data_IF_256904080022
#
_entry.id   IF_256904080022
#
_cell.length_a   1.000
_cell.length_b   1.000
_cell.length_c   1.000
_cell.angle_alpha   90.00
_cell.angle_beta   90.00
_cell.angle_gamma   90.00
#
_symmetry.space_group_name_H-M   'P 1'
#
loop_
_entity.id
_entity.type
_entity.pdbx_description
1 polymer ?
#
# COMPACT_ATOMS: atom_id res chain seq x y z
N UNK A 1 9.94 -8.13 -15.10
CA UNK A 1 9.19 -8.73 -15.66
C UNK A 1 8.67 -9.84 -15.12
N UNK A 2 9.18 -10.33 -14.40
CA UNK A 2 8.45 -11.21 -13.83
C UNK A 2 7.67 -11.09 -12.41
N UNK A 3 7.87 -9.93 -11.60
CA UNK A 3 7.25 -9.28 -10.83
C UNK A 3 6.02 -9.05 -11.40
N UNK A 4 6.19 -8.08 -12.65
CA UNK A 4 4.93 -7.72 -13.70
C UNK A 4 3.80 -8.63 -13.77
N UNK A 5 4.49 -9.29 -14.26
CA UNK A 5 3.66 -10.84 -14.80
C UNK A 5 2.84 -11.32 -13.72
N UNK A 6 3.58 -11.74 -12.46
CA UNK A 6 3.08 -12.01 -11.07
C UNK A 6 1.75 -10.94 -10.88
N UNK A 7 2.09 -10.06 -10.97
CA UNK A 7 1.14 -8.73 -10.38
C UNK A 7 0.14 -9.16 -11.57
N UNK A 8 0.28 -8.91 -12.09
CA UNK A 8 -1.00 -9.09 -13.35
C UNK A 8 -1.79 -10.43 -13.40
N UNK A 9 -1.21 -11.50 -13.04
CA UNK A 9 -1.98 -12.80 -13.01
C UNK A 9 -1.88 -12.84 -11.56
N UNK A 10 -2.12 -11.99 -10.60
CA UNK A 10 -2.66 -12.09 -9.12
C UNK A 10 -4.40 -11.32 -9.45
N UNK A 11 -4.23 -10.43 -10.48
CA UNK A 11 -5.77 -9.78 -10.41
C UNK A 11 -6.09 -9.09 -9.62
N UNK A 12 -5.29 -8.48 -8.64
CA UNK A 12 -5.28 -8.01 -7.13
C UNK A 12 -5.45 -6.50 -7.32
N UNK A 13 -6.66 -5.85 -7.19
CA UNK A 13 -6.92 -4.36 -7.72
C UNK A 13 -5.72 -3.67 -6.60
N UNK A 14 -5.03 -4.05 -5.64
CA UNK A 14 -3.94 -3.38 -5.26
C UNK A 14 -2.77 -3.66 -5.50
N UNK A 15 -2.63 -4.70 -6.39
CA UNK A 15 -1.48 -4.62 -7.00
C UNK A 15 -1.22 -3.93 -8.73
N UNK A 16 -2.38 -4.08 -8.81
CA UNK A 16 -2.69 -3.21 -10.25
C UNK A 16 -2.21 -1.83 -10.34
N UNK A 17 -2.92 -1.08 -8.82
CA UNK A 17 -2.99 0.27 -8.55
C UNK A 17 -1.12 0.56 -7.77
N UNK A 18 -0.45 -0.90 -7.21
CA UNK A 18 0.51 -0.26 -7.24
C UNK A 18 1.62 -0.40 -7.95
N UNK A 19 1.21 -1.21 -9.20
CA UNK A 19 1.81 -0.99 -10.60
C UNK A 19 1.82 0.29 -10.99
N UNK A 20 0.79 0.78 -11.44
CA UNK A 20 0.49 2.44 -11.33
C UNK A 20 1.58 3.25 -10.92
N UNK A 21 1.44 3.39 -9.51
CA UNK A 21 2.27 3.89 -8.44
C UNK A 21 3.78 3.50 -8.70
N UNK A 22 4.31 2.87 -9.12
CA UNK A 22 5.56 2.52 -9.54
C UNK A 22 5.58 2.76 -10.73
N UNK A 23 5.31 3.09 -12.05
CA UNK A 23 5.51 2.95 -13.21
C UNK A 23 5.29 4.32 -13.63
N UNK A 24 3.86 5.04 -13.11
CA UNK A 24 3.83 6.36 -13.38
C UNK A 24 5.11 7.58 -13.33
N UNK A 25 5.34 7.30 -11.91
CA UNK A 25 6.20 8.61 -11.26
C UNK A 25 8.27 7.89 -12.16
N UNK A 26 8.19 6.75 -12.28
CA UNK A 26 9.52 6.25 -12.95
C UNK A 26 9.46 6.82 -14.42
N UNK A 27 8.18 6.85 -14.91
CA UNK A 27 8.49 7.67 -16.19
C UNK A 27 8.48 9.01 -16.18
N UNK A 28 7.76 9.41 -15.22
CA UNK A 28 7.84 10.98 -15.17
C UNK A 28 8.88 12.04 -14.54
N UNK A 29 9.38 11.71 -13.24
CA UNK A 29 10.86 11.64 -12.47
C UNK A 29 12.28 11.50 -13.11
N UNK A 30 12.14 10.11 -13.35
CA UNK A 30 13.16 9.64 -14.41
C UNK A 30 13.31 10.27 -15.81
N UNK A 31 14.39 11.33 -16.16
CA UNK A 31 14.20 11.37 -17.43
C UNK A 31 14.19 10.62 -18.62
N UNK A 32 13.72 9.91 -19.08
CA UNK A 32 14.42 8.82 -20.31
C UNK A 32 14.09 8.75 -21.44
N UNK A 33 14.02 10.01 -22.34
CA UNK A 33 13.67 10.08 -23.59
C UNK A 33 12.59 9.02 -23.97
N UNK A 34 12.54 8.85 -25.24
CA UNK A 34 12.03 7.76 -26.12
C UNK A 34 11.93 6.04 -25.17
N UNK A 35 12.41 5.75 -24.56
CA UNK A 35 12.70 4.45 -23.57
C UNK A 35 11.62 3.91 -22.79
N UNK A 36 11.23 5.67 -22.49
CA UNK A 36 10.16 5.38 -21.12
C UNK A 36 9.03 4.74 -22.36
N UNK A 37 9.12 5.37 -23.21
CA UNK A 37 7.27 5.08 -24.20
C UNK A 37 7.63 3.40 -24.49
N UNK A 38 8.62 3.13 -24.98
CA UNK A 38 8.65 2.11 -25.34
C UNK A 38 8.24 0.85 -24.34
N UNK A 39 9.36 1.30 -22.78
CA UNK A 39 8.63 0.08 -21.85
C UNK A 39 7.39 0.17 -21.38
N UNK A 40 6.70 1.27 -21.81
CA UNK A 40 5.24 1.47 -21.53
C UNK A 40 4.31 0.61 -22.97
N UNK A 41 4.87 0.61 -23.91
CA UNK A 41 4.24 -0.35 -24.98
C UNK A 41 4.08 -1.40 -24.59
N UNK A 42 5.72 -1.66 -24.72
CA UNK A 42 5.68 -2.99 -24.36
C UNK A 42 5.17 -3.69 -23.27
N UNK A 43 4.92 -2.90 -22.02
CA UNK A 43 3.96 -3.11 -20.91
C UNK A 43 2.71 -3.50 -21.26
N UNK A 44 2.12 -2.92 -22.17
CA UNK A 44 0.29 -2.37 -22.96
C UNK A 44 0.55 -3.87 -23.60
N UNK A 45 1.58 -3.86 -24.48
CA UNK A 45 1.92 -5.48 -25.29
C UNK A 45 1.37 -6.44 -24.74
N UNK A 46 2.30 -6.52 -23.78
CA UNK A 46 2.42 -7.57 -22.90
C UNK A 46 0.92 -7.96 -22.09
N UNK A 47 0.52 -7.14 -21.63
CA UNK A 47 -0.91 -7.09 -20.96
C UNK A 47 -2.45 -7.47 -22.10
N UNK A 48 -2.15 -7.05 -23.65
CA UNK A 48 -2.76 -7.06 -24.60
C UNK A 48 -2.93 -8.63 -24.72
N UNK A 49 -1.72 -9.30 -24.80
CA UNK A 49 -1.13 -10.56 -25.33
C UNK A 49 -1.62 -11.19 -24.33
N UNK A 50 -1.51 -11.52 -23.39
CA UNK A 50 -2.26 -12.16 -21.73
C UNK A 50 -3.32 -12.12 -21.94
N UNK A 51 -3.97 -10.71 -22.68
CA UNK A 51 -5.37 -11.27 -22.29
C UNK A 51 -6.02 -12.06 -23.91
N UNK A 52 -5.50 -11.95 -24.77
CA UNK A 52 -6.00 -12.52 -26.08
C UNK A 52 -5.35 -13.71 -26.26
N UNK A 53 -4.15 -14.08 -25.70
CA UNK A 53 -3.42 -15.81 -26.23
C UNK A 53 -3.68 -16.63 -24.67
N UNK A 54 -4.71 -16.51 -23.57
CA UNK A 54 -4.08 -16.91 -22.46
C UNK A 54 -6.33 -17.14 -22.30
N UNK A 55 -7.10 -17.77 -22.30
CA UNK A 55 -8.45 -18.19 -22.24
C UNK A 55 -8.79 -17.47 -20.51
N UNK A 56 -7.78 -18.44 -20.01
CA UNK A 56 -8.54 -18.74 -18.68
C UNK A 56 -8.03 -17.16 -18.15
N UNK A 57 -6.94 -16.47 -18.52
CA UNK A 57 -6.84 -15.15 -18.04
C UNK A 57 -7.79 -14.24 -18.26
N UNK A 58 -8.22 -14.35 -19.61
CA UNK A 58 -10.01 -13.66 -20.03
C UNK A 58 -10.88 -13.93 -18.96
N UNK A 59 -11.00 -15.23 -19.10
CA UNK A 59 -12.49 -15.19 -18.38
C UNK A 59 -12.28 -15.34 -16.65
N UNK A 60 -11.07 -15.08 -16.25
CA UNK A 60 -10.64 -14.38 -14.72
C UNK A 60 -11.11 -13.01 -15.02
N UNK A 61 -10.45 -11.94 -16.20
CA UNK A 61 -11.04 -10.47 -16.12
C UNK A 61 -12.37 -10.40 -16.15
N UNK A 62 -13.07 -11.30 -17.27
CA UNK A 62 -14.95 -11.18 -17.17
C UNK A 62 -15.09 -11.35 -16.18
N UNK A 63 -14.64 -12.76 -15.58
CA UNK A 63 -15.87 -12.85 -13.88
C UNK A 63 -15.50 -11.12 -13.25
N UNK A 64 -13.88 -11.01 -13.09
CA UNK A 64 -14.25 -9.40 -12.12
C UNK A 64 -15.11 -8.53 -12.70
N UNK A 65 -15.25 -8.94 -14.25
CA UNK A 65 -16.11 -7.17 -14.46
C UNK A 65 -17.43 -7.59 -14.50
N UNK A 66 -17.49 -9.01 -14.37
CA UNK A 66 -19.22 -8.98 -14.20
C UNK A 66 -19.52 -8.88 -12.81
N UNK A 67 -18.53 -9.44 -11.46
CA UNK A 67 -18.36 -8.71 -10.32
C UNK A 67 -18.68 -7.48 -10.14
N UNK A 68 -17.81 -6.74 -10.79
CA UNK A 68 -18.33 -5.12 -11.03
C UNK A 68 -19.31 -4.30 -10.82
N UNK A 69 -20.57 -4.86 -12.18
CA UNK A 69 -21.62 -4.48 -12.34
C UNK A 69 -22.88 -5.20 -11.30
N UNK A 70 -22.62 -6.05 -10.89
CA UNK A 70 -23.55 -6.83 -9.67
C UNK A 70 -23.02 -5.87 -8.26
N UNK A 71 -22.03 -4.90 -8.45
CA UNK A 71 -21.67 -3.99 -7.26
C UNK A 71 -22.26 -2.89 -6.35
N UNK A 72 -23.54 -3.34 -6.49
CA UNK A 72 -24.65 -2.47 -6.93
C UNK A 72 -25.52 -2.50 -4.96
N UNK A 73 -24.97 -4.32 -5.23
CA UNK A 73 -25.62 -4.85 -3.75
C UNK A 73 -24.49 -5.31 -2.54
N UNK A 74 -24.58 -4.04 -1.63
CA UNK A 74 -23.95 -4.78 -0.54
C UNK A 74 -22.57 -5.47 0.09
N UNK A 75 -22.79 -6.38 -0.88
CA UNK A 75 -21.19 -7.49 -0.05
C UNK A 75 -19.78 -6.77 -0.46
N UNK A 76 -19.62 -6.04 -1.22
CA UNK A 76 -18.69 -5.58 -2.10
C UNK A 76 -17.22 -5.59 -1.78
N UNK A 77 -16.61 -5.36 0.03
CA UNK A 77 -15.29 -4.86 0.10
C UNK A 77 -14.61 -5.84 0.63
N UNK A 78 -15.42 -7.05 0.82
CA UNK A 78 -14.70 -7.89 1.81
C UNK A 78 -14.79 -8.25 3.44
N UNK A 79 -15.75 -7.09 3.94
CA UNK A 79 -15.77 -6.66 5.10
C UNK A 79 -14.98 -5.75 5.98
N UNK A 80 -14.04 -5.06 4.78
CA UNK A 80 -13.68 -3.99 4.83
C UNK A 80 -13.70 -2.75 5.93
N UNK A 81 -15.22 -2.66 5.08
CA UNK A 81 -15.74 -1.43 5.96
C UNK A 81 -16.10 -1.06 6.96
N UNK A 82 -16.63 -2.52 7.28
CA UNK A 82 -17.03 -2.64 8.82
C UNK A 82 -16.11 -3.02 9.47
N UNK A 83 -15.04 -3.20 9.34
CA UNK A 83 -13.56 -3.15 9.78
C UNK A 83 -13.20 -1.37 10.23
N UNK A 84 -13.08 -0.69 8.54
CA UNK A 84 -12.88 0.87 9.31
C UNK A 84 -14.11 1.30 10.02
N UNK A 85 -14.90 0.95 9.73
CA UNK A 85 -15.83 1.73 10.86
C UNK A 85 -15.64 1.21 11.88
N UNK A 86 -15.25 0.08 12.88
CA UNK A 86 -14.74 -0.46 13.89
C UNK A 86 -13.22 0.08 14.29
N UNK A 87 -12.52 0.64 13.26
CA UNK A 87 -10.97 1.37 13.79
C UNK A 87 -11.86 2.47 13.74
N UNK A 88 -12.66 3.53 13.08
CA UNK A 88 -12.59 4.93 13.61
C UNK A 88 -13.44 4.48 15.17
N UNK A 89 -14.42 3.96 14.96
CA UNK A 89 -14.79 3.52 16.57
C UNK A 89 -14.17 3.70 17.82
N UNK A 90 -13.41 2.76 17.50
CA UNK A 90 -11.69 2.45 18.75
C UNK A 90 -10.94 3.77 19.09
N UNK A 91 -10.75 4.54 17.72
CA UNK A 91 -10.39 5.95 17.70
C UNK A 91 -11.12 6.87 18.52
N UNK A 92 -12.68 6.53 18.15
CA UNK A 92 -13.42 7.66 18.92
C UNK A 92 -13.06 7.61 20.59
N UNK A 93 -13.07 6.29 20.71
CA UNK A 93 -13.08 6.07 22.66
C UNK A 93 -11.72 5.86 22.93
N UNK A 94 -10.86 5.72 22.29
CA UNK A 94 -9.52 6.14 22.72
C UNK A 94 -8.25 6.80 21.28
N UNK A 95 -8.97 8.29 21.71
CA UNK A 95 -8.37 9.04 20.76
C UNK A 95 -6.84 9.83 21.14
N UNK A 96 -6.16 9.77 21.88
CA UNK A 96 -4.54 9.82 22.33
C UNK A 96 -3.76 8.74 22.15
N UNK A 97 -4.12 7.50 22.87
CA UNK A 97 -2.90 6.55 23.02
C UNK A 97 -3.19 5.22 22.13
N UNK A 98 -4.42 5.36 21.95
CA UNK A 98 -5.13 3.86 21.37
C UNK A 98 -5.36 2.86 22.15
N UNK A 99 -5.60 1.68 21.90
CA UNK A 99 -5.72 0.51 22.23
C UNK A 99 -4.46 -0.33 22.54
N UNK A 100 -3.25 0.04 22.10
CA UNK A 100 -2.13 -0.36 22.08
C UNK A 100 -1.33 -1.01 21.25
N UNK A 101 -0.25 -1.14 20.56
CA UNK A 101 0.06 -1.50 18.65
C UNK A 101 0.24 -3.07 19.22
N UNK A 102 -0.39 -3.52 17.67
CA UNK A 102 -1.43 -5.17 17.56
C UNK A 102 -1.93 -5.29 17.99
N UNK A 103 -3.23 -4.69 19.14
CA UNK A 103 -4.35 -4.99 19.54
C UNK A 103 -5.38 -5.00 18.86
N UNK A 104 -5.53 -3.55 17.62
CA UNK A 104 -6.55 -3.88 17.16
C UNK A 104 -7.45 -4.85 16.72
N UNK A 105 -6.64 -5.82 16.06
CA UNK A 105 -7.03 -7.19 15.75
C UNK A 105 -8.11 -7.77 16.94
N UNK A 106 -7.67 -8.07 17.58
CA UNK A 106 -8.41 -8.55 19.23
C UNK A 106 -9.37 -7.73 19.61
N UNK A 107 -9.39 -6.02 19.74
CA UNK A 107 -10.70 -5.49 20.02
C UNK A 107 -11.35 -5.49 18.83
N UNK A 108 -11.11 -5.27 17.47
CA UNK A 108 -12.43 -5.07 16.46
C UNK A 108 -13.41 -6.02 16.47
N UNK A 109 -13.81 -7.09 16.85
CA UNK A 109 -14.69 -7.86 17.46
C UNK A 109 -15.92 -7.16 18.09
N UNK A 110 -15.36 -6.45 18.92
CA UNK A 110 -16.56 -5.37 19.64
C UNK A 110 -16.80 -4.44 19.10
N UNK A 111 -16.83 -4.11 18.03
CA UNK A 111 -16.64 -2.80 17.32
C UNK A 111 -17.52 -3.17 16.23
N UNK A 112 -17.34 -4.63 15.14
CA UNK A 112 -17.71 -4.92 14.04
C UNK A 112 -18.10 -6.46 14.12
N UNK A 113 -19.42 -6.13 13.69
CA UNK A 113 -19.92 -7.68 13.37
C UNK A 113 -19.44 -8.96 12.42
N UNK A 114 -18.85 -8.13 11.54
CA UNK A 114 -18.02 -8.79 10.53
C UNK A 114 -16.41 -9.48 11.30
N UNK A 115 -15.87 -8.40 11.98
CA UNK A 115 -14.93 -9.01 12.80
C UNK A 115 -14.87 -10.02 13.65
N UNK A 116 -16.06 -9.95 14.47
CA UNK A 116 -16.67 -10.89 15.49
C UNK A 116 -16.89 -12.41 14.43
N UNK A 117 -17.47 -12.38 13.59
CA UNK A 117 -17.37 -13.22 12.46
C UNK A 117 -16.18 -14.16 12.47
N UNK A 118 -15.10 -12.95 11.65
CA UNK A 118 -13.62 -13.60 11.74
C UNK A 118 -13.12 -14.01 13.09
N UNK A 119 -13.18 -13.44 14.07
CA UNK A 119 -12.55 -13.98 15.19
C UNK A 119 -13.47 -15.69 15.62
N UNK A 120 -14.33 -15.77 15.45
CA UNK A 120 -15.26 -17.10 15.88
C UNK A 120 -14.70 -18.50 15.16
N UNK A 121 -14.06 -17.90 14.23
CA UNK A 121 -13.57 -18.86 13.04
C UNK A 121 -11.98 -19.26 13.17
N UNK A 122 -11.31 -18.04 14.22
CA UNK A 122 -9.97 -18.08 14.32
C UNK A 122 -9.30 -18.71 16.07
N UNK A 123 -8.47 -19.84 15.85
CA UNK A 123 -8.01 -20.19 17.38
C UNK A 123 -7.24 -19.19 18.06
N UNK A 124 -6.65 -17.66 17.42
CA UNK A 124 -6.10 -16.57 17.88
C UNK A 124 -7.36 -15.40 18.90
N UNK A 125 -8.76 -15.99 18.41
CA UNK A 125 -9.45 -14.46 18.56
C UNK A 125 -9.96 -13.51 17.95
N UNK A 126 -8.57 -13.42 16.83
CA UNK A 126 -8.50 -12.10 16.53
C UNK A 126 -9.89 -11.94 15.02
N UNK A 127 -9.80 -10.86 15.07
CA UNK A 127 -11.48 -10.41 14.15
C UNK A 127 -10.73 -9.99 13.09
N UNK A 128 -9.50 -10.29 12.34
CA UNK A 128 -8.70 -9.64 11.21
C UNK A 128 -7.72 -8.35 11.71
N UNK A 129 -7.38 -7.64 10.21
CA UNK A 129 -6.52 -6.55 10.07
C UNK A 129 -7.08 -5.34 9.44
N UNK A 130 -7.21 -4.49 9.75
CA UNK A 130 -7.80 -2.54 9.36
C UNK A 130 -7.30 -3.18 7.32
N UNK A 131 -6.49 -4.08 7.28
CA UNK A 131 -6.11 -3.50 5.72
C UNK A 131 -5.82 -2.21 5.59
N UNK A 132 -5.61 -1.28 5.93
CA UNK A 132 -5.18 0.04 5.76
C UNK A 132 -4.52 0.66 7.30
N UNK A 133 -2.72 0.97 6.71
CA UNK A 133 -1.85 1.19 7.81
C UNK A 133 -2.26 1.98 8.09
N UNK A 134 -2.88 3.25 7.84
CA UNK A 134 -2.86 4.30 8.58
C UNK A 134 -4.31 4.41 9.63
N UNK A 135 -5.27 3.90 9.19
CA UNK A 135 -6.23 3.43 10.16
C UNK A 135 -6.25 2.62 11.43
N UNK A 136 -5.34 1.31 11.00
CA UNK A 136 -4.50 0.37 12.13
C UNK A 136 -3.52 1.64 13.07
N UNK A 137 -3.17 2.28 12.73
CA UNK A 137 -2.08 2.91 13.36
C UNK A 137 -2.98 4.06 14.53
N UNK A 138 -3.92 4.46 13.65
CA UNK A 138 -4.82 5.60 14.08
C UNK A 138 -5.15 4.81 15.56
N UNK A 139 -6.16 3.73 15.33
CA UNK A 139 -6.70 2.98 15.93
C UNK A 139 -5.96 2.34 17.01
N UNK A 140 -4.88 2.44 16.94
CA UNK A 140 -3.56 1.32 17.78
C UNK A 140 -2.88 2.42 18.73
N UNK A 141 -2.44 3.68 18.46
CA UNK A 141 -1.95 4.33 19.16
C UNK A 141 -2.44 5.63 18.83
N UNK A 142 -3.59 6.16 18.48
CA UNK A 142 -4.42 7.63 18.63
C UNK A 142 -3.81 8.51 17.69
N UNK A 143 -3.96 9.47 18.06
CA UNK A 143 -3.64 10.93 17.25
C UNK A 143 -1.69 10.93 17.30
N UNK A 144 -1.58 10.66 18.39
CA UNK A 144 -0.55 10.76 18.73
C UNK A 144 0.80 9.84 18.13
N UNK A 145 0.37 8.85 17.86
CA UNK A 145 1.37 7.47 17.13
C UNK A 145 1.24 8.06 15.59
N UNK A 146 0.04 8.25 15.47
CA UNK A 146 -0.46 8.94 13.95
C UNK A 146 0.47 10.49 13.42
N UNK A 147 0.49 10.89 14.39
CA UNK A 147 1.30 12.25 13.93
C UNK A 147 2.97 11.69 14.08
N UNK A 148 3.55 11.02 14.95
CA UNK A 148 4.91 10.39 14.37
C UNK A 148 4.84 9.65 13.81
N UNK A 149 4.13 8.87 13.15
CA UNK A 149 3.82 7.72 11.95
C UNK A 149 3.92 8.38 10.89
N UNK A 150 3.07 9.63 10.97
CA UNK A 150 2.93 11.03 9.52
C UNK A 150 4.52 11.63 9.50
N UNK A 151 4.54 11.88 10.73
CA UNK A 151 6.21 12.80 10.73
C UNK A 151 7.24 12.35 10.22
N UNK A 152 7.24 10.88 10.31
CA UNK A 152 8.34 10.34 10.07
C UNK A 152 8.38 10.15 8.52
N UNK A 153 7.23 9.59 7.90
CA UNK A 153 6.65 9.60 6.43
C UNK A 153 7.16 10.26 5.74
N UNK A 154 6.54 11.52 6.12
CA UNK A 154 6.56 12.58 5.63
C UNK A 154 8.26 13.28 5.48
N UNK A 155 8.76 12.98 6.38
CA UNK A 155 10.23 13.35 6.56
C UNK A 155 11.27 12.58 5.76
N UNK A 156 10.69 11.19 5.67
CA UNK A 156 11.53 10.41 4.26
C UNK A 156 11.11 11.29 3.23
N UNK A 157 9.89 11.13 2.58
CA UNK A 157 9.63 12.35 1.40
C UNK A 157 10.43 13.46 0.59
N UNK A 158 10.48 14.29 1.81
CA UNK A 158 10.88 15.54 1.61
C UNK A 158 12.72 15.52 1.95
N UNK A 159 13.22 14.49 2.64
CA UNK A 159 14.88 13.99 2.18
C UNK A 159 14.75 13.79 0.67
N UNK A 160 14.21 12.53 0.49
CA UNK A 160 14.04 12.22 -0.46
C UNK A 160 14.08 13.00 -1.65
N UNK A 161 13.27 14.03 -1.98
CA UNK A 161 12.92 14.84 -2.53
C UNK A 161 14.35 16.13 -2.61
N UNK A 162 14.76 16.70 -1.48
CA UNK A 162 16.09 17.43 -1.19
C UNK A 162 17.19 16.69 -1.98
N UNK A 163 17.51 15.42 -2.07
CA UNK A 163 18.25 14.37 -2.33
C UNK A 163 18.31 15.01 -3.98
N UNK A 164 17.25 14.06 -4.56
CA UNK A 164 16.78 14.92 -5.74
C UNK A 164 17.15 15.87 -6.32
N UNK A 165 16.79 17.01 -5.88
CA UNK A 165 17.50 18.33 -5.95
C UNK A 165 19.12 18.30 -5.77
N UNK A 166 19.48 17.62 -5.29
CA UNK A 166 21.18 17.82 -5.07
C UNK A 166 21.60 16.99 -6.14
N UNK A 167 20.95 16.33 -7.05
CA UNK A 167 21.58 15.23 -8.29
C UNK A 167 21.98 13.88 -8.13
N UNK A 168 21.45 13.51 -6.46
CA UNK A 168 21.39 12.11 -6.48
C UNK A 168 20.66 10.99 -6.82
N UNK A 169 20.35 10.61 -7.94
CA UNK A 169 20.01 9.40 -8.76
C UNK A 169 19.16 8.15 -7.95
N UNK A 170 20.09 8.00 -6.95
CA UNK A 170 19.40 6.84 -6.16
C UNK A 170 18.01 7.02 -5.42
N UNK A 171 18.21 9.01 -5.19
CA UNK A 171 16.91 9.21 -4.20
C UNK A 171 16.16 8.64 -5.07
N UNK A 172 15.74 8.66 -6.27
CA UNK A 172 14.90 8.66 -7.37
C UNK A 172 14.22 7.33 -7.15
N UNK A 173 15.02 6.50 -6.83
CA UNK A 173 14.40 4.70 -6.75
C UNK A 173 13.88 4.67 -5.26
N UNK A 174 14.16 5.35 -4.24
CA UNK A 174 13.99 5.47 -3.04
C UNK A 174 12.77 6.40 -3.02
N UNK A 175 12.43 7.31 -3.50
CA UNK A 175 11.25 7.85 -3.87
C UNK A 175 10.13 6.89 -4.09
N UNK A 176 10.48 6.37 -5.71
CA UNK A 176 9.56 5.73 -5.86
C UNK A 176 8.56 4.27 -4.80
N UNK A 177 10.38 3.70 -4.45
CA UNK A 177 9.68 2.57 -3.32
C UNK A 177 8.99 3.06 -2.17
N UNK A 178 8.84 4.22 -1.59
CA UNK A 178 8.48 5.05 -0.44
C UNK A 178 6.67 5.18 -1.35
N UNK A 179 6.58 5.80 -2.13
CA UNK A 179 5.42 5.64 -3.27
C UNK A 179 4.63 4.19 -3.12
N UNK A 180 5.53 2.82 -3.58
CA UNK A 180 4.72 1.87 -3.78
C UNK A 180 4.49 1.67 -2.08
N UNK A 181 5.20 1.86 -1.37
CA UNK A 181 4.79 1.43 0.08
C UNK A 181 3.86 1.62 0.85
N UNK A 182 3.82 3.23 0.50
CA UNK A 182 2.58 3.92 1.09
C UNK A 182 1.18 3.47 0.48
N UNK A 183 1.34 3.48 -1.10
CA UNK A 183 -0.04 2.87 -1.57
C UNK A 183 -0.29 1.42 -0.91
N UNK A 184 0.71 0.99 -1.42
CA UNK A 184 0.02 -0.54 -0.64
C UNK A 184 -0.18 -0.55 0.68
N UNK A 185 0.22 0.39 1.47
CA UNK A 185 0.04 0.17 2.69
C UNK A 185 -1.83 1.23 3.03
N UNK A 186 -2.56 1.65 1.96
CA UNK A 186 -3.92 2.21 2.12
C UNK A 186 -4.95 1.20 1.59
N UNK A 187 -4.49 -0.52 1.42
CA UNK A 187 -4.91 -1.33 1.18
C UNK A 187 -4.47 -3.09 2.08
N UNK A 188 -3.29 -2.31 2.62
CA UNK A 188 -1.97 -3.59 3.69
C UNK A 188 -2.07 -3.11 4.92
N UNK A 189 -2.52 -3.70 5.61
CA UNK A 189 -1.80 -3.61 7.31
C UNK A 189 -0.13 -3.66 7.11
N UNK A 190 1.06 -2.57 6.77
CA UNK A 190 2.66 -3.47 6.98
C UNK A 190 3.18 -1.99 7.50
N UNK A 191 2.57 -1.30 8.66
CA UNK A 191 2.81 -0.41 9.48
C UNK A 191 4.10 -1.27 10.49
N UNK A 192 4.42 -2.79 10.34
CA UNK A 192 5.51 -3.08 11.32
C UNK A 192 6.38 -3.91 10.37
N UNK A 193 6.41 -3.93 9.13
CA UNK A 193 7.37 -4.67 8.50
C UNK A 193 8.39 -3.91 8.09
N UNK A 194 9.47 -4.59 7.39
CA UNK A 194 10.96 -3.98 7.68
C UNK A 194 11.31 -3.11 6.71
N UNK A 195 10.46 -3.08 5.38
CA UNK A 195 10.54 -2.42 4.49
C UNK A 195 10.96 -0.59 4.89
N UNK A 196 9.84 0.28 5.10
CA UNK A 196 9.89 1.49 5.60
C UNK A 196 11.34 1.50 6.20
N UNK A 197 11.85 1.01 7.06
CA UNK A 197 13.27 1.43 7.70
C UNK A 197 13.96 1.30 6.52
N UNK A 198 14.32 0.14 5.76
CA UNK A 198 15.20 0.13 5.25
C UNK A 198 14.95 1.28 4.01
N UNK A 199 13.83 1.55 3.47
CA UNK A 199 13.74 2.55 2.29
C UNK A 199 14.41 4.34 3.00
N UNK A 200 13.84 4.22 4.77
CA UNK A 200 14.23 5.38 5.29
C UNK A 200 16.20 5.27 6.04
N UNK A 201 16.63 4.27 5.90
CA UNK A 201 18.11 4.30 6.50
C UNK A 201 18.77 4.42 5.39
N UNK A 202 18.41 3.76 3.96
CA UNK A 202 18.80 4.11 2.30
C UNK A 202 18.84 5.52 2.41
N UNK A 203 18.13 6.49 3.07
CA UNK A 203 17.73 7.89 2.28
C UNK A 203 18.50 8.43 3.70
N UNK A 204 18.76 8.04 4.49
CA UNK A 204 19.91 8.50 5.84
C UNK A 204 21.08 8.61 5.25
N UNK A 205 21.68 7.36 5.04
CA UNK A 205 23.11 7.00 4.46
C UNK A 205 23.44 7.91 2.97
N UNK A 206 22.59 8.26 1.92
CA UNK A 206 22.72 8.67 1.20
C UNK A 206 23.26 10.24 1.24
N UNK A 207 22.11 10.73 2.54
CA UNK A 207 22.60 12.09 2.87
C UNK A 207 23.79 12.39 3.58
N UNK A 208 24.17 11.34 4.09
CA UNK A 208 25.53 11.30 4.82
C UNK A 208 26.58 11.38 3.63
N UNK A 209 26.60 10.83 2.64
CA UNK A 209 27.52 10.76 1.71
C UNK A 209 27.74 11.92 0.78
N UNK A 210 26.87 12.53 0.62
CA UNK A 210 26.37 13.45 0.18
C UNK A 210 26.99 15.14 1.05
N UNK A 211 26.77 15.36 2.40
CA UNK A 211 27.21 16.24 3.24
C UNK A 211 28.90 15.37 3.38
N UNK A 212 29.49 14.71 2.59
CA UNK A 212 31.20 14.58 2.54
C UNK A 212 32.42 15.22 1.48
N UNK A 213 31.19 15.66 0.82
CA UNK A 213 31.73 16.03 -0.61
C UNK A 213 31.43 17.94 -0.81
N UNK A 214 30.67 18.59 0.11
CA UNK A 214 30.58 19.71 0.05
C UNK A 214 31.06 20.62 0.73
#
# INVERSE_FOLDING_TARGET
MVAVVGVLLSLSRTGIINLLAITLPSLLLVRQGAKSAIRLTALIGVVLVAITAFSDFRERVIQRYSTLQSLQKEETWSGRIDIWQAAMRVFAERPFTGVGVGNFAFISPYYSTYAALISAQREDGGGGVAHNMFLSVMAETGVIGLIFFSTLLLSAYALAWRLIKGGENLAYGLLIGLLAYTVAGLALTWEYVKIPYLLYGSLLALRTRDGRHG
#
